data_IF_198429331597
#
_entry.id   IF_198429331597
#
_cell.length_a   1.000
_cell.length_b   1.000
_cell.length_c   1.000
_cell.angle_alpha   90.00
_cell.angle_beta   90.00
_cell.angle_gamma   90.00
#
_symmetry.space_group_name_H-M   'P 1'
#
loop_
_entity.id
_entity.type
_entity.pdbx_description
1 polymer ?
#
# COMPACT_ATOMS: atom_id res chain seq x y z
N UNK A 1 -16.86 25.46 -8.57
CA UNK A 1 -15.81 25.57 -7.83
C UNK A 1 -14.87 25.96 -8.61
N UNK A 2 -14.20 27.43 -8.27
CA UNK A 2 -12.96 28.29 -9.29
C UNK A 2 -11.34 26.98 -9.15
N UNK A 3 -10.75 27.18 -10.11
CA UNK A 3 -9.54 26.75 -10.20
C UNK A 3 -8.68 27.07 -9.21
N UNK A 4 -8.93 28.70 -8.93
CA UNK A 4 -8.00 28.96 -7.76
C UNK A 4 -8.36 28.66 -6.51
N UNK A 5 -9.44 27.85 -6.48
CA UNK A 5 -9.73 28.03 -5.17
C UNK A 5 -9.49 26.25 -4.89
N UNK A 6 -9.48 25.27 -6.15
CA UNK A 6 -9.08 23.94 -6.16
C UNK A 6 -7.49 23.94 -5.96
N UNK A 7 -6.84 24.97 -6.49
CA UNK A 7 -5.37 24.94 -6.38
C UNK A 7 -4.96 25.10 -4.58
N UNK A 8 -5.63 26.18 -4.12
CA UNK A 8 -5.55 26.60 -2.59
C UNK A 8 -5.99 25.28 -1.94
N UNK A 9 -6.83 24.33 -1.99
CA UNK A 9 -7.38 23.44 -1.32
C UNK A 9 -6.16 21.57 -1.44
N UNK A 10 -5.12 22.04 -2.70
CA UNK A 10 -4.51 20.87 -3.32
C UNK A 10 -3.85 20.58 -1.93
N UNK A 11 -2.92 21.66 -1.05
CA UNK A 11 -2.31 20.80 -0.27
C UNK A 11 -2.82 19.92 0.50
N UNK A 12 -3.79 20.72 1.43
CA UNK A 12 -5.02 19.97 2.60
C UNK A 12 -5.41 18.48 1.79
N UNK A 13 -5.39 18.66 0.19
CA UNK A 13 -6.29 17.30 -0.23
C UNK A 13 -5.39 16.47 -0.19
N UNK A 14 -3.93 16.49 -0.78
CA UNK A 14 -2.72 15.67 -0.08
C UNK A 14 -2.63 15.42 0.88
N UNK A 15 -2.52 15.93 1.98
CA UNK A 15 -2.23 15.91 3.37
C UNK A 15 -3.09 14.93 3.92
N UNK A 16 -4.72 15.30 3.78
CA UNK A 16 -5.52 14.72 3.70
C UNK A 16 -5.99 13.07 3.65
N UNK A 17 -5.53 12.69 1.71
CA UNK A 17 -5.14 11.63 1.12
C UNK A 17 -4.47 10.66 1.80
N UNK A 18 -2.76 11.44 2.27
CA UNK A 18 -2.19 10.56 2.91
C UNK A 18 -2.62 10.13 4.44
N UNK A 19 -3.13 11.42 5.32
CA UNK A 19 -3.48 11.21 6.60
C UNK A 19 -4.60 9.69 6.40
N UNK A 20 -4.99 10.33 5.72
CA UNK A 20 -6.78 8.98 5.67
C UNK A 20 -5.93 7.46 5.27
N UNK A 21 -5.06 7.56 4.14
CA UNK A 21 -4.83 6.27 3.93
C UNK A 21 -3.46 5.76 5.50
N UNK A 22 -2.95 6.46 5.82
CA UNK A 22 -1.85 5.75 6.77
C UNK A 22 -3.17 5.42 8.05
N UNK A 23 -3.79 6.08 8.19
CA UNK A 23 -5.15 5.82 9.98
C UNK A 23 -6.17 4.88 9.26
N UNK A 24 -6.19 4.47 8.10
CA UNK A 24 -7.29 3.68 7.71
C UNK A 24 -6.47 2.10 7.87
N UNK A 25 -5.19 2.46 7.36
CA UNK A 25 -4.38 0.88 7.67
C UNK A 25 -3.85 0.43 8.55
N UNK A 26 -3.64 1.51 9.44
CA UNK A 26 -3.29 1.31 10.94
C UNK A 26 -4.61 0.75 11.78
N UNK A 27 -5.62 1.33 11.68
CA UNK A 27 -7.02 0.81 12.26
C UNK A 27 -6.89 -0.62 11.69
N UNK A 28 -7.38 -0.62 10.10
CA UNK A 28 -7.57 -1.85 9.72
C UNK A 28 -6.26 -3.48 10.52
N UNK A 29 -5.04 -2.61 10.65
CA UNK A 29 -4.08 -3.77 11.35
C UNK A 29 -4.34 -4.25 12.65
N UNK A 30 -4.99 -3.02 13.47
CA UNK A 30 -5.30 -3.34 14.90
C UNK A 30 -6.47 -3.75 15.02
N UNK A 31 -7.88 -3.93 14.16
CA UNK A 31 -8.89 -4.78 13.87
C UNK A 31 -8.75 -5.86 13.63
N UNK A 32 -7.88 -5.84 11.99
CA UNK A 32 -8.32 -7.91 11.67
C UNK A 32 -7.04 -8.51 12.52
N UNK A 33 -5.73 -7.93 12.74
CA UNK A 33 -4.69 -8.57 13.04
C UNK A 33 -3.75 -9.43 12.04
N UNK A 34 -2.92 -9.88 12.48
CA UNK A 34 -1.49 -10.34 11.25
C UNK A 34 -2.35 -11.65 10.90
N UNK A 35 -2.43 -11.95 9.37
CA UNK A 35 -3.53 -13.58 9.45
C UNK A 35 -4.44 -13.64 9.74
N UNK A 36 -5.33 -12.95 10.38
CA UNK A 36 -6.54 -13.04 10.32
C UNK A 36 -7.68 -12.67 9.18
N UNK A 37 -8.71 -13.00 9.39
CA UNK A 37 -10.00 -13.17 8.49
C UNK A 37 -10.94 -12.61 8.74
N UNK A 38 -11.71 -11.37 8.96
CA UNK A 38 -13.14 -10.92 9.65
C UNK A 38 -14.15 -11.00 8.40
N UNK A 39 -14.79 -11.96 8.28
CA UNK A 39 -16.20 -11.34 7.34
C UNK A 39 -17.13 -10.38 7.92
N UNK A 40 -17.07 -9.45 6.85
CA UNK A 40 -18.18 -8.57 7.40
C UNK A 40 -19.20 -8.69 6.59
N UNK A 41 -19.59 -9.31 5.80
CA UNK A 41 -21.09 -9.84 4.83
C UNK A 41 -20.84 -11.28 4.20
N UNK A 42 -22.15 -12.08 4.08
CA UNK A 42 -21.44 -12.67 2.57
C UNK A 42 -20.94 -12.69 1.26
N UNK A 43 -19.91 -13.00 1.38
CA UNK A 43 -18.84 -12.77 0.40
C UNK A 43 -18.00 -12.15 0.30
N UNK A 44 -17.82 -11.46 1.15
CA UNK A 44 -16.78 -10.10 1.36
C UNK A 44 -15.80 -10.26 3.03
N UNK A 45 -14.51 -10.75 2.61
CA UNK A 45 -13.88 -10.88 3.87
C UNK A 45 -12.47 -9.90 3.94
N UNK A 46 -12.38 -9.24 4.70
CA UNK A 46 -11.11 -8.15 5.16
C UNK A 46 -10.10 -9.31 5.91
N UNK A 47 -9.26 -9.47 5.25
CA UNK A 47 -7.93 -10.24 4.88
C UNK A 47 -6.73 -9.22 5.14
N UNK A 48 -5.74 -9.49 6.50
CA UNK A 48 -4.83 -8.68 6.71
C UNK A 48 -3.51 -9.38 5.49
N UNK A 49 -2.82 -8.98 4.78
CA UNK A 49 -2.29 -9.29 4.26
C UNK A 49 -0.97 -8.33 4.24
N UNK A 50 0.17 -8.42 4.17
CA UNK A 50 1.25 -7.33 3.57
C UNK A 50 2.44 -7.75 2.42
N UNK A 51 2.25 -6.81 1.70
CA UNK A 51 3.26 -6.41 0.43
C UNK A 51 4.37 -6.32 0.71
N UNK A 52 5.45 -6.69 0.18
CA UNK A 52 6.94 -6.38 0.17
C UNK A 52 7.19 -5.27 -0.86
N UNK A 53 6.23 -4.86 -1.44
CA UNK A 53 6.74 -3.42 -2.42
C UNK A 53 6.51 -4.01 -4.07
N UNK A 54 6.51 -5.33 -4.30
CA UNK A 54 6.64 -5.36 -6.19
C UNK A 54 5.94 -6.92 -6.33
N UNK A 55 5.07 -7.04 -7.30
CA UNK A 55 4.73 -8.16 -8.45
C UNK A 55 5.66 -8.74 -8.69
N UNK A 56 5.64 -9.77 -8.50
CA UNK A 56 6.30 -10.90 -9.70
C UNK A 56 7.92 -10.64 -8.79
N UNK A 57 8.25 -10.13 -7.94
CA UNK A 57 9.65 -10.64 -7.14
C UNK A 57 10.93 -9.55 -8.24
N UNK A 58 10.83 -8.75 -9.07
CA UNK A 58 11.02 -7.75 -9.85
C UNK A 58 12.16 -7.07 -8.49
N UNK A 59 13.69 -6.67 -8.46
CA UNK A 59 14.36 -6.39 -7.85
C UNK A 59 14.93 -6.58 -6.11
N UNK A 60 14.49 -7.63 -5.68
CA UNK A 60 14.84 -8.75 -4.59
C UNK A 60 15.30 -7.47 -3.26
N UNK A 61 16.19 -7.03 -2.79
CA UNK A 61 16.55 -6.33 -1.73
C UNK A 61 16.62 -5.21 -2.38
N UNK A 62 16.41 -4.25 -3.45
CA UNK A 62 17.08 -3.22 -3.60
C UNK A 62 15.35 -2.51 -4.32
N UNK A 63 14.48 -3.49 -3.94
CA UNK A 63 13.04 -2.92 -4.62
C UNK A 63 12.62 -1.79 -3.93
N UNK A 64 12.56 -2.05 -2.49
CA UNK A 64 11.95 -0.82 -1.71
C UNK A 64 12.45 0.30 -1.93
N UNK A 65 13.81 0.52 -2.03
CA UNK A 65 14.36 1.77 -2.78
C UNK A 65 13.80 2.33 -4.07
N UNK A 66 13.81 1.17 -4.73
CA UNK A 66 13.56 1.58 -6.02
C UNK A 66 11.90 1.84 -5.99
N UNK A 67 10.97 1.08 -5.59
CA UNK A 67 9.70 1.92 -5.75
C UNK A 67 9.14 3.88 -4.49
N UNK A 68 10.18 3.65 -3.34
CA UNK A 68 10.25 5.17 -3.10
C UNK A 68 10.31 5.91 -4.01
N UNK A 69 11.73 5.66 -4.78
CA UNK A 69 12.21 6.58 -5.59
C UNK A 69 11.40 6.75 -7.45
N UNK A 70 10.86 5.80 -7.54
CA UNK A 70 9.25 5.99 -8.44
C UNK A 70 8.66 6.71 -7.65
N UNK A 71 8.03 6.55 -6.60
CA UNK A 71 7.02 7.69 -6.10
C UNK A 71 7.28 8.58 -5.68
N UNK A 72 8.56 9.24 -5.14
CA UNK A 72 9.17 10.31 -5.35
C UNK A 72 8.38 11.13 -6.53
N UNK A 73 9.35 10.20 -7.59
CA UNK A 73 9.63 10.73 -8.84
C UNK A 73 8.22 11.29 -9.55
N UNK A 74 7.32 10.02 -9.40
CA UNK A 74 5.93 10.28 -10.01
C UNK A 74 4.81 11.50 -9.28
N UNK A 75 5.30 11.48 -7.97
CA UNK A 75 4.67 12.49 -7.32
C UNK A 75 5.03 14.03 -7.52
N UNK A 76 6.39 14.03 -8.10
CA UNK A 76 6.81 15.51 -8.36
C UNK A 76 5.92 16.09 -10.07
N UNK A 77 6.21 14.45 -10.60
CA UNK A 77 5.56 14.88 -12.07
C UNK A 77 4.15 15.50 -11.70
N UNK A 78 3.70 14.91 -11.22
CA UNK A 78 2.26 15.20 -10.91
C UNK A 78 1.72 16.13 -10.15
N UNK A 79 2.70 17.04 -9.77
CA UNK A 79 3.15 17.88 -8.80
C UNK A 79 3.41 19.10 -9.75
N UNK A 80 4.05 19.11 -10.78
CA UNK A 80 4.55 20.19 -12.20
C UNK A 80 3.06 19.71 -12.74
N UNK A 81 2.50 18.94 -12.80
CA UNK A 81 1.36 18.98 -14.16
C UNK A 81 -0.02 19.43 -13.00
N UNK A 82 -0.04 19.30 -11.65
CA UNK A 82 -0.75 20.41 -11.07
C UNK A 82 -0.88 21.85 -10.72
N UNK A 83 0.67 22.28 -11.08
CA UNK A 83 1.08 23.48 -11.22
C UNK A 83 0.46 24.24 -12.21
N UNK A 84 0.52 23.20 -13.52
CA UNK A 84 0.35 23.37 -15.01
C UNK A 84 -1.34 23.47 -15.29
N UNK A 85 -1.86 23.07 -14.53
CA UNK A 85 -3.18 22.42 -15.34
C UNK A 85 -4.19 23.70 -14.86
N UNK A 86 -4.94 24.04 -16.32
CA UNK A 86 -6.80 24.14 -16.01
C UNK A 86 -7.36 24.81 -15.61
N UNK A 87 -7.49 22.68 -15.24
CA UNK A 87 -8.98 22.27 -14.90
C UNK A 87 -9.17 21.88 -13.24
N UNK A 88 -10.18 22.44 -12.59
CA UNK A 88 -10.25 22.29 -11.44
C UNK A 88 -10.31 21.15 -10.56
N UNK A 89 -11.07 19.92 -11.93
CA UNK A 89 -11.06 18.97 -11.15
C UNK A 89 -9.96 17.91 -12.30
N UNK A 90 -8.65 18.41 -12.39
CA UNK A 90 -7.55 17.67 -12.77
C UNK A 90 -6.69 18.48 -11.18
N UNK A 91 -6.78 19.37 -11.10
CA UNK A 91 -6.29 19.52 -9.90
C UNK A 91 -6.87 18.57 -8.58
N UNK A 92 -8.13 19.06 -8.57
CA UNK A 92 -8.84 18.09 -7.20
C UNK A 92 -7.70 16.48 -7.49
N UNK A 93 -8.14 15.48 -8.66
CA UNK A 93 -7.61 14.52 -8.58
C UNK A 93 -6.09 14.44 -8.53
N UNK A 94 -5.33 15.16 -9.17
CA UNK A 94 -4.16 15.12 -8.67
C UNK A 94 -3.73 15.54 -7.64
N UNK A 95 -3.87 15.99 -6.72
CA UNK A 95 -3.62 16.60 -5.73
C UNK A 95 -3.97 14.72 -4.60
N UNK A 96 -5.59 14.47 -4.97
CA UNK A 96 -5.61 12.77 -4.46
C UNK A 96 -4.39 11.50 -4.87
N UNK A 97 -3.76 12.31 -6.14
CA UNK A 97 -3.07 11.07 -6.71
C UNK A 97 -1.45 10.88 -6.19
N UNK A 98 -1.44 12.67 -5.71
CA UNK A 98 -0.18 12.34 -5.17
C UNK A 98 -0.07 12.11 -3.13
N UNK A 99 -1.10 12.64 -3.17
CA UNK A 99 -1.32 11.79 -1.60
C UNK A 99 -0.89 10.66 -1.67
N UNK A 100 -1.84 9.94 -2.38
CA UNK A 100 -1.63 8.15 -2.95
C UNK A 100 -0.22 7.81 -2.74
N UNK A 101 0.20 8.27 -3.53
CA UNK A 101 1.75 8.07 -4.20
C UNK A 101 2.80 7.99 -2.78
N UNK A 102 1.97 9.52 -1.95
CA UNK A 102 3.82 9.39 -0.91
C UNK A 102 3.04 8.68 0.10
N UNK A 103 2.03 8.20 0.29
CA UNK A 103 1.60 7.42 1.41
C UNK A 103 2.26 5.68 1.24
N UNK A 104 1.93 5.24 0.06
CA UNK A 104 2.74 3.80 -0.62
C UNK A 104 4.28 4.16 -0.43
N UNK A 105 4.88 5.55 -0.40
CA UNK A 105 6.41 5.72 -0.44
C UNK A 105 6.90 5.38 0.80
N UNK A 106 5.42 5.99 2.16
CA UNK A 106 6.14 6.22 3.25
C UNK A 106 5.34 4.84 3.99
N UNK A 107 5.08 4.08 3.88
CA UNK A 107 4.33 2.55 3.74
C UNK A 107 5.70 1.66 3.50
N UNK A 108 6.10 1.81 2.89
CA UNK A 108 7.45 1.14 1.99
C UNK A 108 8.41 1.40 2.50
N UNK A 109 8.67 2.86 3.22
CA UNK A 109 10.26 3.10 3.61
C UNK A 109 10.32 2.34 5.69
N UNK A 110 8.57 1.96 5.99
CA UNK A 110 8.82 1.89 7.18
C UNK A 110 8.46 0.20 6.46
N UNK A 111 9.58 -0.82 6.50
CA UNK A 111 9.22 -2.39 6.69
C UNK A 111 8.43 -2.87 7.45
N UNK A 112 7.38 -2.74 7.46
CA UNK A 112 6.49 -2.78 8.41
C UNK A 112 5.29 -3.22 8.26
N UNK A 113 4.60 -3.81 9.53
CA UNK A 113 3.08 -4.68 9.19
C UNK A 113 2.07 -4.10 8.61
N UNK A 114 1.95 -2.97 8.84
CA UNK A 114 1.10 -2.01 8.21
C UNK A 114 0.18 -2.06 6.89
N UNK A 115 1.40 -2.27 6.03
CA UNK A 115 0.94 -1.97 4.34
C UNK A 115 0.47 -3.23 3.79
N UNK A 116 -1.42 -3.15 3.70
CA UNK A 116 -1.98 -3.95 3.00
C UNK A 116 -1.71 -3.79 1.78
N UNK A 117 -1.23 -4.64 0.51
CA UNK A 117 -1.65 -4.41 -1.20
C UNK A 117 -3.68 -4.80 -1.28
N UNK A 118 -3.75 -3.77 -2.17
CA UNK A 118 -4.98 -4.82 -2.90
C UNK A 118 -4.24 -5.63 -3.87
N UNK A 119 -4.75 -6.96 -3.92
CA UNK A 119 -4.23 -8.24 -4.97
C UNK A 119 -3.86 -9.48 -3.84
N UNK A 120 -4.43 -10.43 -4.71
CA UNK A 120 -4.14 -12.27 -4.13
C UNK A 120 -2.60 -11.93 -4.83
N UNK A 121 -1.79 -12.22 -3.92
CA UNK A 121 -0.72 -12.92 -3.80
C UNK A 121 0.05 -12.96 -2.32
N UNK A 122 0.15 -14.33 -1.86
CA UNK A 122 0.82 -14.94 -0.74
C UNK A 122 1.95 -15.14 -1.38
N UNK A 123 3.02 -14.97 -0.63
CA UNK A 123 4.32 -15.09 -1.22
C UNK A 123 4.76 -15.22 0.63
N UNK A 124 4.80 -15.84 1.33
CA UNK A 124 5.41 -16.51 2.61
C UNK A 124 6.35 -16.32 2.59
N UNK A 125 7.22 -15.14 3.12
CA UNK A 125 8.98 -15.19 3.29
C UNK A 125 9.04 -16.30 4.92
N UNK A 126 9.50 -17.71 4.77
CA UNK A 126 10.11 -18.30 5.87
C UNK A 126 11.59 -17.91 5.97
N UNK A 127 11.32 -16.98 7.28
CA UNK A 127 12.80 -16.66 7.22
C UNK A 127 12.95 -17.90 8.41
N UNK A 128 14.60 -18.55 8.18
CA UNK A 128 14.77 -19.50 9.11
C UNK A 128 15.38 -19.29 10.30
N UNK A 129 14.14 -20.10 11.12
CA UNK A 129 14.72 -19.91 12.95
C UNK A 129 14.74 -21.02 13.05
N UNK A 130 15.81 -22.42 13.37
CA UNK A 130 15.83 -23.21 13.76
C UNK A 130 14.57 -23.85 14.56
N UNK A 131 14.61 -25.14 14.35
CA UNK A 131 14.33 -26.14 15.07
C UNK A 131 13.28 -26.18 16.22
N UNK A 132 12.03 -26.74 15.55
CA UNK A 132 11.45 -28.07 16.14
C UNK A 132 10.22 -28.37 15.49
N UNK A 133 9.61 -29.42 15.46
CA UNK A 133 8.72 -30.05 15.35
C UNK A 133 7.17 -29.46 16.31
N UNK A 134 5.69 -29.31 16.03
CA UNK A 134 4.98 -30.42 15.14
C UNK A 134 3.41 -29.92 15.12
N UNK A 135 2.79 -30.12 14.00
CA UNK A 135 1.27 -30.47 13.86
C UNK A 135 0.52 -29.35 14.64
N UNK A 136 0.04 -28.45 13.31
CA UNK A 136 -1.57 -29.37 12.76
C UNK A 136 -1.64 -28.63 11.54
N UNK A 137 -1.67 -28.81 10.49
CA UNK A 137 -1.70 -28.34 9.07
C UNK A 137 -2.98 -29.48 8.29
N UNK A 138 -3.83 -28.78 8.78
CA UNK A 138 -5.55 -29.22 7.97
C UNK A 138 -6.21 -28.07 6.99
N UNK A 139 -6.06 -27.85 5.53
CA UNK A 139 -6.26 -27.79 4.47
C UNK A 139 -6.09 -26.18 4.28
N UNK A 140 -5.01 -25.83 3.24
CA UNK A 140 -4.64 -25.27 2.27
C UNK A 140 -3.24 -25.56 1.75
N UNK A 141 -2.84 -26.52 1.32
CA UNK A 141 -1.61 -26.83 0.67
C UNK A 141 -1.99 -27.63 -1.22
N UNK A 142 -1.78 -26.85 -1.80
CA UNK A 142 -1.29 -26.65 -2.82
C UNK A 142 -0.12 -26.18 -3.69
N UNK A 143 1.06 -26.53 -3.88
CA UNK A 143 2.22 -26.60 -4.78
C UNK A 143 2.59 -24.70 -5.11
N UNK A 144 3.90 -24.92 -4.17
CA UNK A 144 5.16 -24.18 -4.23
C UNK A 144 6.07 -24.45 -3.41
N UNK A 145 6.73 -25.32 -3.37
CA UNK A 145 8.30 -25.50 -2.85
C UNK A 145 8.90 -27.08 -3.35
N UNK A 146 9.62 -27.09 -4.42
CA UNK A 146 10.55 -28.24 -5.01
C UNK A 146 11.57 -27.30 -5.20
N UNK A 147 12.78 -27.91 -4.26
CA UNK A 147 14.19 -27.51 -4.28
C UNK A 147 14.61 -26.07 -3.95
#
# INVERSE_FOLDING_TARGET
MTLSAAKRLAPLLILAAFGLDQLSKTWAHSFVGPGNVIAVFPGFNLVAITNSGVAFGLAGEAAPAILIAIGVLLSGMLGIWLIRTRSPIHALGLSLAIGARLARARCVRRRGSVCPAQGHAAIARCRSSRLHRRQRWASYRSSACSC
#
